data_IF_435987945415
#
_entry.id   IF_435987945415
#
_cell.length_a   1.000
_cell.length_b   1.000
_cell.length_c   1.000
_cell.angle_alpha   90.00
_cell.angle_beta   90.00
_cell.angle_gamma   90.00
#
_symmetry.space_group_name_H-M   'P 1'
#
loop_
_entity.id
_entity.type
_entity.pdbx_description
1 polymer ?
#
# COMPACT_ATOMS: atom_id res chain seq x y z
N UNK A 1 3.53 16.97 -20.76
CA UNK A 1 2.91 17.21 -19.35
C UNK A 1 3.05 15.36 -18.44
N UNK A 2 4.06 15.18 -17.84
CA UNK A 2 3.83 13.65 -17.27
C UNK A 2 2.64 14.06 -16.15
N UNK A 3 1.87 12.62 -16.50
CA UNK A 3 0.89 12.18 -15.78
C UNK A 3 1.15 11.36 -14.78
N UNK A 4 1.06 11.63 -13.17
CA UNK A 4 1.60 10.38 -12.59
C UNK A 4 0.45 9.14 -12.72
N UNK A 5 1.16 7.92 -12.84
CA UNK A 5 0.48 6.84 -13.18
C UNK A 5 0.67 6.10 -12.18
N UNK A 6 -0.21 5.69 -11.38
CA UNK A 6 -0.23 4.84 -10.76
C UNK A 6 0.00 3.09 -11.08
N UNK A 7 1.20 2.63 -10.31
CA UNK A 7 1.92 1.47 -11.26
C UNK A 7 0.95 0.37 -10.04
N UNK A 8 0.27 0.22 -9.11
CA UNK A 8 -0.39 -0.98 -8.51
C UNK A 8 -1.84 -0.28 -8.31
N UNK A 9 -2.93 -0.70 -8.10
CA UNK A 9 -4.05 -0.63 -8.03
C UNK A 9 -5.07 -1.13 -6.39
N UNK A 10 -5.58 -0.51 -6.03
CA UNK A 10 -6.60 -1.39 -5.20
C UNK A 10 -7.28 -2.52 -5.61
N UNK A 11 -6.41 -3.81 -4.34
CA UNK A 11 -6.82 -4.92 -4.37
C UNK A 11 -5.10 -5.64 -4.47
N UNK A 12 -4.37 -4.68 -4.75
CA UNK A 12 -3.06 -5.17 -5.15
C UNK A 12 -2.45 -6.24 -4.03
N UNK A 13 -1.58 -7.25 -4.33
CA UNK A 13 -0.64 -7.12 -2.47
C UNK A 13 0.54 -7.08 -3.38
N UNK A 14 1.17 -6.07 -2.17
CA UNK A 14 2.42 -5.46 -2.18
C UNK A 14 3.41 -6.01 -1.03
N UNK A 15 4.85 -5.81 -0.96
CA UNK A 15 5.23 -6.08 -0.05
C UNK A 15 6.32 -4.39 -0.65
N UNK A 16 6.80 -4.40 1.28
CA UNK A 16 7.74 -3.20 0.98
C UNK A 16 9.39 -3.49 0.52
N UNK A 17 10.16 -2.70 -0.33
CA UNK A 17 11.72 -3.74 -0.12
C UNK A 17 12.49 -3.31 0.47
N UNK A 18 12.18 -2.86 1.41
CA UNK A 18 13.34 -2.50 2.39
C UNK A 18 13.12 -3.18 3.64
N UNK A 19 11.74 -3.06 4.17
CA UNK A 19 11.49 -3.44 5.30
C UNK A 19 10.31 -4.61 5.02
N UNK A 20 10.05 -5.45 6.30
CA UNK A 20 9.86 -6.82 6.72
C UNK A 20 8.44 -6.71 6.68
N UNK A 21 7.21 -6.26 5.61
CA UNK A 21 5.98 -6.14 5.76
C UNK A 21 5.36 -6.21 4.24
N UNK A 22 4.05 -6.58 4.17
CA UNK A 22 3.65 -6.72 3.10
C UNK A 22 2.01 -6.12 3.44
N UNK A 23 1.33 -6.09 2.11
CA UNK A 23 -0.25 -5.31 2.75
C UNK A 23 -1.02 -5.78 1.29
N UNK A 24 -2.42 -5.23 1.54
CA UNK A 24 -3.27 -4.81 0.42
C UNK A 24 -3.29 -4.11 -0.01
N UNK A 25 -3.73 -3.21 -0.89
CA UNK A 25 -3.56 -1.74 -0.97
C UNK A 25 -5.14 -1.25 -1.11
N UNK A 26 -5.89 -0.58 -0.50
CA UNK A 26 -7.33 0.14 0.10
C UNK A 26 -7.15 1.17 -0.95
N UNK A 27 -6.77 1.90 -0.84
CA UNK A 27 -6.54 3.57 -1.27
C UNK A 27 -5.38 3.95 -2.27
N UNK A 28 -4.88 4.92 -3.16
CA UNK A 28 -4.14 5.60 -3.35
C UNK A 28 -4.35 6.87 -3.71
N UNK A 29 -3.42 7.59 -3.67
CA UNK A 29 -3.03 9.06 -3.97
C UNK A 29 -2.53 9.28 -5.01
N UNK A 30 -2.65 9.75 -6.08
CA UNK A 30 -1.87 9.69 -7.12
C UNK A 30 -0.26 10.99 -6.74
N UNK A 31 -0.48 11.50 -5.55
CA UNK A 31 0.62 12.09 -5.28
C UNK A 31 0.82 12.27 -4.04
N UNK A 32 1.53 12.60 -2.95
CA UNK A 32 1.52 12.98 -1.49
C UNK A 32 0.54 13.39 -1.04
N UNK A 33 -0.34 12.84 -0.15
CA UNK A 33 -1.67 13.10 0.61
C UNK A 33 -1.74 13.23 1.52
N UNK A 34 -0.23 13.81 3.13
CA UNK A 34 -0.59 13.39 4.38
C UNK A 34 -0.31 14.84 4.75
N UNK A 35 -0.13 14.42 6.03
CA UNK A 35 0.17 15.56 6.86
C UNK A 35 1.62 16.23 6.09
N UNK A 36 2.28 17.53 6.43
CA UNK A 36 3.77 18.04 6.65
C UNK A 36 4.78 17.56 7.60
N UNK A 37 3.82 17.06 8.80
CA UNK A 37 4.85 17.04 9.95
C UNK A 37 4.62 15.40 10.03
N UNK A 38 3.86 14.54 9.22
CA UNK A 38 4.45 13.28 8.98
C UNK A 38 5.47 13.33 8.12
N UNK A 39 5.20 13.71 6.39
CA UNK A 39 6.56 13.83 5.65
C UNK A 39 7.65 14.15 6.65
N UNK A 40 7.86 15.28 7.10
CA UNK A 40 9.32 15.24 7.84
C UNK A 40 9.55 14.82 8.98
N UNK A 41 8.85 13.55 9.86
CA UNK A 41 9.22 13.33 10.07
C UNK A 41 10.03 11.89 9.72
N UNK A 42 9.48 11.67 8.63
CA UNK A 42 10.49 10.52 7.86
C UNK A 42 12.38 11.57 7.81
N UNK A 43 13.39 9.44 8.05
CA UNK A 43 14.50 10.95 8.43
C UNK A 43 15.08 11.81 6.33
N UNK A 44 15.61 12.41 6.88
CA UNK A 44 16.03 13.27 5.53
C UNK A 44 16.81 12.30 3.98
N UNK A 45 17.77 11.32 4.82
CA UNK A 45 18.09 10.55 3.62
C UNK A 45 17.54 9.12 2.99
N UNK A 46 16.17 9.33 3.70
CA UNK A 46 15.48 8.26 2.87
C UNK A 46 13.89 8.55 3.02
N UNK A 47 13.97 9.82 3.15
CA UNK A 47 12.47 10.61 2.24
C UNK A 47 12.36 10.32 1.05
N UNK A 48 10.66 9.52 0.30
CA UNK A 48 10.59 10.07 -0.71
C UNK A 48 9.91 10.93 -1.37
N UNK A 49 10.11 11.62 -2.91
CA UNK A 49 9.74 12.76 -3.36
C UNK A 49 8.21 12.00 -3.36
N UNK A 50 7.77 13.45 -2.96
CA UNK A 50 5.93 14.10 -2.97
C UNK A 50 5.36 13.48 -4.45
N UNK A 51 6.28 13.80 -5.19
CA UNK A 51 5.52 13.68 -6.87
C UNK A 51 5.62 12.04 -7.18
N UNK A 52 5.13 11.76 -6.74
CA UNK A 52 4.69 9.94 -7.47
C UNK A 52 3.77 9.20 -6.31
N UNK A 53 3.34 8.28 -6.87
CA UNK A 53 1.98 7.56 -5.73
C UNK A 53 2.06 7.46 -4.69
N UNK A 54 1.11 7.23 -3.86
CA UNK A 54 1.70 6.66 -2.44
C UNK A 54 0.28 6.16 -2.27
N UNK A 55 0.50 5.15 -1.33
CA UNK A 55 -0.60 3.84 -0.95
C UNK A 55 -0.93 3.52 -0.15
N UNK A 56 -1.89 3.44 0.52
CA UNK A 56 -2.80 3.01 1.99
C UNK A 56 -2.71 1.63 1.56
N UNK A 57 -2.14 1.08 2.78
CA UNK A 57 -2.47 -0.34 2.62
C UNK A 57 -2.62 -0.70 3.81
N UNK A 58 -3.43 -2.20 3.98
CA UNK A 58 -3.92 -3.36 5.36
C UNK A 58 -2.53 -3.65 5.35
N UNK A 59 -1.44 -3.33 6.32
CA UNK A 59 -0.35 -4.09 6.87
C UNK A 59 -0.28 -5.21 7.44
N UNK A 60 0.60 -6.14 7.20
CA UNK A 60 1.28 -6.90 8.00
C UNK A 60 2.64 -7.66 8.03
N UNK A 61 2.91 -7.81 9.11
CA UNK A 61 4.09 -8.60 9.30
C UNK A 61 4.03 -9.93 10.44
N UNK A 62 5.22 -10.30 10.45
CA UNK A 62 4.59 -11.94 11.05
C UNK A 62 3.94 -11.76 12.95
N UNK A 63 4.39 -10.55 13.40
CA UNK A 63 3.44 -10.22 14.64
C UNK A 63 2.21 -9.96 14.83
N UNK A 64 2.08 -8.08 13.59
CA UNK A 64 1.14 -7.24 13.69
C UNK A 64 0.51 -7.09 12.54
N UNK A 65 -0.74 -6.27 13.29
CA UNK A 65 -1.09 -5.57 11.67
C UNK A 65 -1.75 -4.23 12.04
N UNK A 66 -1.61 -3.34 10.88
CA UNK A 66 -1.80 -1.89 10.94
C UNK A 66 -2.07 -1.70 9.50
N UNK A 67 -1.86 -0.03 9.28
CA UNK A 67 -2.22 0.25 7.99
C UNK A 67 -1.20 1.22 8.14
N UNK A 68 -0.49 1.51 6.58
CA UNK A 68 1.03 1.65 6.30
C UNK A 68 0.65 2.99 5.19
N UNK A 69 1.55 4.09 5.28
CA UNK A 69 1.26 4.87 3.95
C UNK A 69 2.45 4.59 3.40
N UNK A 70 2.77 4.50 1.74
CA UNK A 70 4.00 4.11 1.58
C UNK A 70 4.33 4.47 0.43
N UNK A 71 5.24 4.83 -0.33
CA UNK A 71 5.33 5.51 -1.77
C UNK A 71 5.96 4.60 -2.92
N UNK A 72 5.19 5.01 -3.98
CA UNK A 72 5.35 3.53 -4.98
C UNK A 72 7.08 2.65 -5.27
N UNK A 73 8.17 3.75 -4.82
CA UNK A 73 9.30 3.26 -4.96
C UNK A 73 9.59 2.63 -4.48
N UNK A 74 9.38 2.48 -3.10
CA UNK A 74 9.28 1.20 -2.13
C UNK A 74 8.13 0.23 -1.86
N UNK A 75 7.47 -0.10 -3.01
CA UNK A 75 6.96 -1.29 -2.79
C UNK A 75 6.91 -2.33 -4.47
N UNK A 76 6.85 -3.51 -4.10
CA UNK A 76 7.00 -4.34 -5.26
C UNK A 76 5.64 -4.96 -4.61
N UNK A 77 5.57 -5.88 -6.40
CA UNK A 77 4.48 -7.12 -6.27
C UNK A 77 4.85 -8.57 -5.19
N UNK A 78 3.62 -8.62 -4.41
CA UNK A 78 4.10 -9.87 -3.61
C UNK A 78 3.75 -10.93 -4.56
N UNK A 79 4.85 -11.77 -4.53
CA UNK A 79 4.30 -12.72 -5.99
C UNK A 79 4.43 -13.93 -4.71
N UNK A 80 4.10 -14.27 -3.52
CA UNK A 80 3.68 -15.38 -2.53
C UNK A 80 2.29 -16.37 -2.61
N UNK A 81 1.84 -15.52 -3.09
CA UNK A 81 -0.06 -15.83 -3.26
C UNK A 81 -0.39 -15.99 -1.55
N UNK A 82 0.39 -15.44 -0.58
CA UNK A 82 -0.34 -15.96 0.72
C UNK A 82 -1.20 -14.71 1.18
N UNK A 83 -2.64 -15.02 1.34
CA UNK A 83 -3.41 -14.00 1.84
C UNK A 83 -2.87 -12.75 3.23
N UNK A 84 -3.64 -12.09 3.14
CA UNK A 84 -3.58 -10.46 3.98
C UNK A 84 -3.93 -11.19 5.36
N UNK A 85 -3.84 -10.78 6.13
CA UNK A 85 -4.05 -11.69 7.62
C UNK A 85 -4.47 -10.21 8.01
N UNK A 86 -5.29 -9.76 8.04
CA UNK A 86 -5.82 -7.69 8.83
C UNK A 86 -6.98 -8.46 9.18
N UNK A 87 -7.93 -7.62 10.14
CA UNK A 87 -9.20 -7.40 10.49
C UNK A 87 -10.20 -6.85 9.82
N UNK A 88 -8.88 -5.85 8.74
CA UNK A 88 -10.37 -5.36 7.79
C UNK A 88 -10.51 -5.60 6.49
N UNK A 89 -9.64 -6.96 6.50
CA UNK A 89 -10.37 -7.36 5.27
C UNK A 89 -11.46 -7.93 4.57
N UNK A 90 -12.27 -8.04 5.57
CA UNK A 90 -13.42 -8.25 5.19
C UNK A 90 -14.36 -7.28 5.37
N UNK A 91 -13.85 -6.41 6.18
CA UNK A 91 -15.25 -4.78 5.66
C UNK A 91 -14.58 -4.41 4.83
N UNK A 92 -13.40 -4.25 4.04
CA UNK A 92 -13.47 -3.66 3.20
C UNK A 92 -13.25 -4.23 1.91
N UNK A 93 -12.86 -5.24 1.57
CA UNK A 93 -13.24 -5.89 0.02
C UNK A 93 -14.19 -6.94 0.62
N UNK A 94 -14.97 -7.87 -0.89
CA UNK A 94 -15.66 -8.86 -0.77
C UNK A 94 -15.08 -10.51 -1.03
N UNK A 95 -14.03 -10.17 -1.34
CA UNK A 95 -13.53 -11.31 -2.09
C UNK A 95 -11.90 -11.37 -2.70
N UNK A 96 -11.71 -12.39 -2.96
CA UNK A 96 -10.12 -12.72 -3.50
C UNK A 96 -10.38 -13.26 -4.91
N UNK A 97 -9.80 -12.73 -5.81
CA UNK A 97 -9.53 -13.77 -7.18
C UNK A 97 -7.77 -13.93 -7.66
N UNK A 98 -7.64 -14.82 -7.15
CA UNK A 98 -6.17 -14.98 -8.03
C UNK A 98 -5.44 -14.68 -6.10
N UNK A 99 -4.48 -13.47 -6.82
CA UNK A 99 -3.58 -12.80 -5.59
C UNK A 99 -4.22 -11.38 -5.58
N UNK A 100 -5.11 -10.86 -6.06
CA UNK A 100 -5.90 -9.98 -5.79
C UNK A 100 -7.41 -9.52 -5.23
N UNK A 101 -7.32 -8.76 -4.05
CA UNK A 101 -8.66 -8.57 -3.43
C UNK A 101 -10.13 -7.80 -4.29
N UNK A 102 -10.92 -7.71 -4.28
CA UNK A 102 -12.01 -6.78 -4.64
C UNK A 102 -13.00 -6.86 -4.06
N UNK A 103 -13.24 -5.21 -4.02
CA UNK A 103 -14.78 -4.80 -3.64
C UNK A 103 -15.94 -5.07 -4.49
N UNK A 104 -16.91 -5.56 -3.52
CA UNK A 104 -18.31 -5.51 -4.07
C UNK A 104 -18.76 -4.22 -4.91
N UNK A 105 -19.45 -4.18 -6.33
CA UNK A 105 -19.76 -3.04 -6.81
C UNK A 105 -21.19 -2.67 -6.29
N UNK A 106 -22.00 -3.46 -5.39
CA UNK A 106 -23.37 -2.77 -5.07
C UNK A 106 -23.08 -2.12 -3.92
#
# INVERSE_FOLDING_TARGET
MPVNTAKFSIGDVVRHKHFDFRGVIYDVDFEFNNSEEWYQSIPKNVRPRKDQPYYHLLAENNEVTYEAYVSEQNLETDESGEPIKHPLINEIFSGKNGSSYFKSSN
#
